data_IF_285301668339
#
_entry.id   IF_285301668339
#
_cell.length_a   1.000
_cell.length_b   1.000
_cell.length_c   1.000
_cell.angle_alpha   90.00
_cell.angle_beta   90.00
_cell.angle_gamma   90.00
#
_symmetry.space_group_name_H-M   'P 1'
#
loop_
_entity.id
_entity.type
_entity.pdbx_description
1 polymer ?
#
# COMPACT_ATOMS: atom_id res chain seq x y z
N UNK A 1 -14.31 4.30 -2.02
CA UNK A 1 -15.39 3.09 -2.89
C UNK A 1 -15.87 3.43 -3.92
N UNK A 2 -15.04 1.94 -4.99
CA UNK A 2 -14.63 1.93 -6.03
C UNK A 2 -15.33 0.72 -6.96
N UNK A 3 -16.13 0.93 -8.11
CA UNK A 3 -16.95 -0.29 -9.04
C UNK A 3 -15.58 -1.57 -9.16
N UNK A 4 -15.66 -2.22 -9.89
CA UNK A 4 -14.92 -2.80 -10.57
C UNK A 4 -14.45 -2.78 -12.14
N UNK A 5 -15.47 -1.84 -12.59
CA UNK A 5 -15.31 -1.42 -13.69
C UNK A 5 -14.76 0.33 -13.51
N UNK A 6 -14.70 0.89 -12.51
CA UNK A 6 -14.01 1.98 -12.19
C UNK A 6 -12.25 1.34 -12.24
N UNK A 7 -12.32 0.44 -10.99
CA UNK A 7 -10.59 -0.05 -10.95
C UNK A 7 -10.01 -0.53 -12.26
N UNK A 8 -10.71 -1.06 -13.40
CA UNK A 8 -9.99 -1.30 -14.44
C UNK A 8 -9.72 -0.07 -15.72
N UNK A 9 -10.58 1.10 -15.41
CA UNK A 9 -10.09 2.59 -15.74
C UNK A 9 -9.03 3.23 -15.48
N UNK A 10 -8.76 2.49 -14.52
CA UNK A 10 -7.31 3.01 -13.59
C UNK A 10 -5.93 2.37 -14.12
N UNK A 11 -6.10 0.70 -14.12
CA UNK A 11 -5.14 0.42 -14.80
C UNK A 11 -5.74 -1.00 -15.91
N UNK A 12 -5.46 -0.62 -17.50
CA UNK A 12 -6.30 -1.34 -18.50
C UNK A 12 -5.39 -3.00 -18.59
N UNK A 13 -4.32 -2.79 -17.82
CA UNK A 13 -3.23 -3.99 -18.05
C UNK A 13 -3.65 -5.22 -17.48
N UNK A 14 -4.62 -4.60 -16.28
CA UNK A 14 -5.44 -5.83 -15.58
C UNK A 14 -6.50 -6.72 -16.25
N UNK A 15 -6.31 -7.77 -16.82
CA UNK A 15 -7.45 -9.06 -17.28
C UNK A 15 -8.35 -9.07 -16.31
N UNK A 16 -9.75 -8.72 -16.45
CA UNK A 16 -11.31 -8.41 -16.06
C UNK A 16 -11.21 -9.65 -15.31
N UNK A 17 -10.64 -10.94 -15.61
CA UNK A 17 -11.04 -12.09 -15.23
C UNK A 17 -10.38 -12.38 -13.76
N UNK A 18 -9.04 -11.61 -13.87
CA UNK A 18 -8.23 -11.66 -13.21
C UNK A 18 -8.39 -10.80 -11.72
N UNK A 19 -8.91 -9.82 -11.94
CA UNK A 19 -9.70 -8.53 -11.27
C UNK A 19 -10.77 -8.92 -10.03
N UNK A 20 -11.75 -9.83 -11.06
CA UNK A 20 -13.00 -9.98 -10.06
C UNK A 20 -12.32 -11.50 -8.90
N UNK A 21 -11.55 -12.25 -9.37
CA UNK A 21 -10.98 -13.26 -8.93
C UNK A 21 -10.30 -12.54 -7.52
N UNK A 22 -9.07 -11.89 -7.82
CA UNK A 22 -8.85 -10.73 -6.48
C UNK A 22 -9.44 -9.89 -6.09
N UNK A 23 -10.87 -9.24 -6.30
CA UNK A 23 -12.02 -9.20 -5.42
C UNK A 23 -12.57 -10.14 -5.11
N UNK A 24 -13.04 -11.36 -5.17
CA UNK A 24 -13.67 -12.01 -4.44
C UNK A 24 -12.87 -12.77 -3.43
N UNK A 25 -11.48 -13.21 -3.68
CA UNK A 25 -10.47 -13.54 -2.60
C UNK A 25 -10.37 -12.33 -1.48
N UNK A 26 -10.39 -10.77 -1.90
CA UNK A 26 -10.27 -9.92 -0.64
C UNK A 26 -11.61 -9.70 0.51
N UNK A 27 -12.62 -9.78 -0.38
CA UNK A 27 -13.98 -9.93 0.17
C UNK A 27 -14.36 -11.11 1.02
N UNK A 28 -13.33 -12.47 0.67
CA UNK A 28 -13.80 -13.72 1.20
C UNK A 28 -12.79 -13.41 2.68
N UNK A 29 -11.95 -12.59 2.19
CA UNK A 29 -10.57 -12.52 3.62
C UNK A 29 -10.77 -11.08 4.09
N UNK A 30 -11.96 -10.50 4.11
CA UNK A 30 -12.45 -9.24 4.31
C UNK A 30 -11.81 -8.86 4.69
N UNK A 31 -10.98 -8.36 3.27
CA UNK A 31 -9.68 -7.16 3.07
C UNK A 31 -10.48 -6.01 2.69
N UNK A 32 -11.85 -6.14 2.16
CA UNK A 32 -12.27 -5.44 1.55
C UNK A 32 -14.43 -5.60 1.44
N UNK A 33 -15.13 -4.79 1.20
CA UNK A 33 -16.31 -5.09 1.99
C UNK A 33 -17.13 -4.19 0.63
N UNK A 34 -18.29 -5.40 0.51
CA UNK A 34 -19.27 -4.18 -0.84
C UNK A 34 -20.37 -3.36 -0.11
N UNK A 35 -19.73 -2.15 0.26
CA UNK A 35 -21.01 -1.13 0.78
C UNK A 35 -22.09 -0.42 -0.26
N UNK A 36 -22.37 -1.21 -1.18
CA UNK A 36 -23.60 -0.62 -2.49
C UNK A 36 -23.37 -1.50 -3.29
N UNK A 37 -24.82 -2.05 -3.67
CA UNK A 37 -25.02 -3.23 -5.04
C UNK A 37 -26.00 -2.26 -5.63
N UNK A 38 -25.41 -2.13 -7.25
CA UNK A 38 -26.42 -1.40 -8.03
C UNK A 38 -26.72 -2.43 -9.30
N UNK A 39 -27.98 -2.60 -9.55
CA UNK A 39 -28.89 -3.21 -10.20
C UNK A 39 -28.63 -2.23 -12.10
N UNK A 40 -27.50 -2.60 -13.00
CA UNK A 40 -27.09 -2.23 -14.12
C UNK A 40 -28.07 -3.34 -15.60
N UNK A 41 -29.03 -3.23 -15.90
CA UNK A 41 -29.53 -3.65 -16.79
C UNK A 41 -29.83 -5.15 -16.05
N UNK A 42 -28.95 -6.20 -16.41
CA UNK A 42 -29.26 -7.46 -16.01
C UNK A 42 -27.67 -8.37 -14.78
N UNK A 43 -27.16 -7.19 -14.98
CA UNK A 43 -26.11 -7.53 -14.11
C UNK A 43 -25.96 -6.69 -12.90
N UNK A 44 -25.89 -6.93 -11.64
CA UNK A 44 -25.39 -6.48 -10.26
C UNK A 44 -24.11 -5.87 -10.05
N UNK A 45 -23.79 -4.41 -10.12
CA UNK A 45 -22.85 -3.76 -10.19
C UNK A 45 -22.47 -3.29 -8.81
N UNK A 46 -21.23 -3.52 -7.90
CA UNK A 46 -20.66 -4.34 -6.56
C UNK A 46 -19.88 -2.76 -6.15
N UNK A 47 -20.05 -2.17 -5.33
CA UNK A 47 -19.17 -0.92 -5.10
C UNK A 47 -18.25 -1.74 -4.01
N UNK A 48 -17.08 -1.63 -3.86
CA UNK A 48 -16.38 -2.07 -2.94
C UNK A 48 -15.20 -1.17 -2.29
N UNK A 49 -15.23 -1.11 -0.83
CA UNK A 49 -14.39 -0.64 0.09
C UNK A 49 -13.40 -1.14 0.80
N UNK A 50 -12.39 -0.86 1.68
CA UNK A 50 -11.28 -1.56 2.40
C UNK A 50 -12.62 -1.42 3.68
N UNK A 51 -12.01 -2.41 4.17
CA UNK A 51 -12.65 -3.05 5.85
C UNK A 51 -12.32 -2.18 6.87
N UNK A 52 -12.80 -1.40 6.87
CA UNK A 52 -12.71 -0.64 8.44
C UNK A 52 -11.93 -1.18 9.75
N UNK A 53 -12.71 -2.41 9.59
CA UNK A 53 -12.13 -3.25 10.50
C UNK A 53 -10.61 -4.23 10.32
N UNK A 54 -10.76 -4.30 9.48
CA UNK A 54 -9.23 -4.25 9.03
C UNK A 54 -8.11 -3.26 9.41
N UNK A 55 -8.22 -2.06 9.82
CA UNK A 55 -7.74 -1.16 10.44
C UNK A 55 -7.71 -1.07 11.87
N UNK A 56 -8.79 -1.51 12.57
CA UNK A 56 -9.05 -2.45 14.12
C UNK A 56 -8.18 -3.20 14.57
N UNK A 57 -8.25 -4.30 13.33
CA UNK A 57 -7.73 -5.67 13.74
C UNK A 57 -5.91 -5.06 13.86
N UNK A 58 -5.59 -4.36 13.21
CA UNK A 58 -3.78 -4.42 12.44
C UNK A 58 -3.88 -3.54 14.15
N UNK A 59 -4.55 -2.46 14.85
CA UNK A 59 -4.15 -1.45 15.87
C UNK A 59 -4.40 -2.61 16.79
N UNK A 60 -4.93 -3.70 16.91
CA UNK A 60 -5.23 -4.18 18.33
C UNK A 60 -4.13 -5.51 18.25
N UNK A 61 -3.73 -5.58 16.96
CA UNK A 61 -2.41 -6.44 16.52
C UNK A 61 -1.05 -5.71 17.75
N UNK A 62 -1.10 -4.66 16.66
CA UNK A 62 -0.10 -4.06 17.22
C UNK A 62 -0.49 -3.75 19.04
N UNK A 63 -1.31 -3.29 19.50
CA UNK A 63 -1.59 -3.50 21.13
C UNK A 63 -1.27 -4.55 21.65
N UNK A 64 -1.51 -5.79 20.98
CA UNK A 64 -1.06 -7.08 21.92
C UNK A 64 0.36 -7.69 21.27
N UNK A 65 1.31 -6.49 21.15
CA UNK A 65 2.78 -7.02 20.63
C UNK A 65 2.46 -8.41 19.88
N UNK A 66 1.70 -8.67 18.75
CA UNK A 66 2.03 -9.70 18.15
C UNK A 66 2.61 -9.78 17.05
N UNK A 67 4.18 -9.83 17.58
CA UNK A 67 4.92 -10.04 16.43
C UNK A 67 5.30 -10.72 15.18
N UNK A 68 4.68 -12.01 15.67
CA UNK A 68 4.91 -12.66 14.32
C UNK A 68 3.84 -12.72 13.03
N UNK A 69 2.53 -12.05 13.48
CA UNK A 69 1.62 -11.42 12.50
C UNK A 69 2.06 -10.41 12.22
N UNK A 70 2.72 -9.59 12.88
CA UNK A 70 3.25 -7.90 12.53
C UNK A 70 4.67 -8.22 11.44
N UNK A 71 5.17 -9.58 11.74
CA UNK A 71 6.26 -9.48 10.54
C UNK A 71 5.40 -9.97 9.46
N UNK A 72 4.64 -10.94 9.54
CA UNK A 72 4.11 -11.70 8.30
C UNK A 72 3.33 -10.34 7.30
N UNK A 73 3.19 -9.60 8.03
CA UNK A 73 2.25 -8.62 7.31
C UNK A 73 3.54 -7.23 6.90
N UNK A 74 4.63 -7.79 7.46
CA UNK A 74 5.62 -6.94 6.65
C UNK A 74 6.22 -7.46 5.27
N UNK A 75 6.31 -8.64 5.62
CA UNK A 75 6.94 -9.22 4.28
C UNK A 75 6.16 -9.47 2.98
N UNK A 76 4.78 -9.34 3.60
CA UNK A 76 3.79 -9.31 2.89
C UNK A 76 3.81 -7.64 1.92
N UNK A 77 4.21 -7.10 2.54
CA UNK A 77 4.45 -5.44 2.15
C UNK A 77 5.47 -5.46 1.17
N UNK A 78 6.74 -5.87 1.73
CA UNK A 78 8.03 -5.73 1.44
C UNK A 78 7.98 -7.29 -0.11
N UNK A 79 7.04 -7.68 -0.05
CA UNK A 79 7.03 -8.79 -1.32
C UNK A 79 6.27 -8.47 -2.88
N UNK A 80 5.40 -7.11 -1.94
CA UNK A 80 4.85 -6.71 -2.86
C UNK A 80 5.61 -5.05 -3.83
N UNK A 81 6.43 -4.66 -3.12
CA UNK A 81 7.59 -3.98 -3.32
C UNK A 81 8.86 -4.50 -4.64
N UNK A 82 8.99 -5.63 -3.70
CA UNK A 82 10.04 -6.41 -4.33
C UNK A 82 9.37 -6.74 -5.99
N UNK A 83 8.16 -7.43 -6.05
CA UNK A 83 7.44 -7.63 -6.95
C UNK A 83 7.43 -6.64 -8.01
N UNK A 84 7.14 -5.00 -8.02
CA UNK A 84 6.84 -3.85 -8.58
C UNK A 84 7.83 -3.84 -9.38
N UNK A 85 9.35 -3.72 -8.48
CA UNK A 85 10.80 -3.16 -9.10
C UNK A 85 10.79 -4.15 -9.78
N UNK A 86 11.17 -5.87 -9.79
CA UNK A 86 10.93 -6.63 -11.20
C UNK A 86 10.19 -6.93 -11.94
N UNK A 87 8.65 -6.41 -11.98
CA UNK A 87 8.02 -5.99 -13.00
C UNK A 87 8.71 -4.82 -13.73
N UNK A 88 9.45 -4.04 -13.17
CA UNK A 88 9.55 -2.63 -13.78
C UNK A 88 10.81 -3.05 -14.36
N UNK A 89 11.64 -3.60 -14.05
CA UNK A 89 12.90 -4.34 -14.28
C UNK A 89 13.74 -5.10 -15.90
N UNK A 90 11.63 -5.46 -15.85
CA UNK A 90 11.77 -6.67 -17.09
C UNK A 90 11.10 -6.45 -18.37
N UNK A 91 10.55 -4.90 -18.31
CA UNK A 91 10.33 -3.96 -19.24
C UNK A 91 11.77 -3.81 -20.47
N UNK A 92 11.10 -3.77 -21.95
CA UNK A 92 12.33 -3.69 -22.17
C UNK A 92 12.69 -2.41 -22.59
N UNK A 93 11.94 -1.28 -22.20
CA UNK A 93 12.23 -0.17 -22.18
C UNK A 93 12.69 0.83 -21.11
N UNK A 94 13.79 0.27 -20.01
CA UNK A 94 13.92 1.24 -18.61
C UNK A 94 14.79 2.27 -18.91
N UNK A 95 14.41 3.04 -18.34
CA UNK A 95 15.21 4.31 -18.18
C UNK A 95 15.55 4.90 -16.98
N UNK A 96 16.63 3.95 -15.61
CA UNK A 96 16.41 4.09 -14.82
C UNK A 96 17.12 5.60 -13.96
N UNK A 97 17.70 6.02 -15.01
CA UNK A 97 18.14 7.92 -15.28
C UNK A 97 17.05 8.50 -14.94
N UNK A 98 16.01 8.41 -16.06
CA UNK A 98 14.58 9.42 -16.12
C UNK A 98 13.44 9.19 -15.40
N UNK A 99 13.33 7.71 -14.92
CA UNK A 99 12.55 7.30 -14.97
C UNK A 99 12.01 7.73 -12.95
N UNK A 100 13.01 8.27 -12.21
CA UNK A 100 12.48 8.35 -11.24
C UNK A 100 12.52 7.62 -9.42
N UNK A 101 12.86 6.52 -10.44
CA UNK A 101 12.65 5.01 -9.51
C UNK A 101 14.16 5.44 -8.56
N UNK A 102 14.18 5.06 -7.33
CA UNK A 102 15.30 4.58 -6.44
C UNK A 102 14.93 4.06 -5.21
N UNK A 103 15.96 3.90 -4.49
CA UNK A 103 15.11 3.10 -2.98
C UNK A 103 16.78 4.05 -2.30
N UNK A 104 16.44 4.43 -1.11
CA UNK A 104 17.85 4.64 -0.43
C UNK A 104 16.78 4.11 1.30
N UNK A 105 18.32 4.43 2.34
CA UNK A 105 17.93 4.29 3.60
C UNK A 105 18.85 4.88 4.73
N UNK A 106 18.26 5.78 5.33
CA UNK A 106 19.34 6.97 6.00
C UNK A 106 18.90 6.43 7.83
N UNK A 107 19.85 6.19 8.75
CA UNK A 107 19.85 6.00 9.89
C UNK A 107 19.34 7.62 10.94
N UNK A 108 18.67 7.64 11.70
CA UNK A 108 17.69 8.71 12.19
C UNK A 108 17.82 8.34 13.90
N UNK A 109 18.46 9.38 15.26
CA UNK A 109 18.21 9.66 15.94
C UNK A 109 17.33 10.20 16.43
N UNK A 110 15.90 9.66 16.56
CA UNK A 110 14.22 10.16 16.64
C UNK A 110 13.79 9.29 18.03
N UNK A 111 13.23 10.32 18.94
CA UNK A 111 12.04 9.50 19.53
C UNK A 111 11.01 9.50 18.63
N UNK A 112 10.20 8.86 20.03
CA UNK A 112 9.10 8.12 18.62
C UNK A 112 7.76 9.44 18.16
N UNK A 113 7.53 10.24 19.62
CA UNK A 113 6.92 11.60 18.75
C UNK A 113 7.44 12.28 17.67
N UNK A 114 8.90 12.45 17.69
CA UNK A 114 9.47 13.01 16.45
C UNK A 114 9.31 12.25 15.02
N UNK A 115 9.50 10.61 15.55
CA UNK A 115 8.96 9.95 13.47
C UNK A 115 7.97 10.70 13.83
N UNK A 116 6.90 10.13 14.70
CA UNK A 116 5.04 10.49 14.06
C UNK A 116 5.17 11.82 13.64
N UNK A 117 5.81 13.49 14.12
CA UNK A 117 6.37 14.48 13.43
C UNK A 117 6.50 14.41 12.36
N UNK A 118 7.45 13.30 11.99
CA UNK A 118 8.08 13.05 10.45
C UNK A 118 7.50 12.78 9.54
N UNK A 119 6.50 11.39 9.82
CA UNK A 119 5.18 10.83 8.85
C UNK A 119 4.62 12.16 8.81
N UNK A 120 3.89 12.46 9.62
CA UNK A 120 2.49 13.69 9.46
C UNK A 120 3.51 14.39 8.40
N UNK A 121 4.36 14.97 8.36
CA UNK A 121 5.36 16.34 7.17
C UNK A 121 5.04 15.26 5.90
N UNK A 122 5.38 14.12 5.86
CA UNK A 122 6.03 13.39 4.64
C UNK A 122 4.14 13.56 4.24
N UNK A 123 3.24 12.58 4.77
CA UNK A 123 2.01 12.38 4.26
C UNK A 123 1.47 13.83 3.95
N UNK A 124 1.68 14.96 4.63
CA UNK A 124 1.42 15.88 4.27
C UNK A 124 1.95 16.69 2.37
N UNK A 125 2.70 16.02 2.70
CA UNK A 125 3.81 16.68 1.23
C UNK A 125 3.01 15.84 0.04
N UNK A 126 3.21 14.17 0.42
CA UNK A 126 2.22 13.79 -0.70
C UNK A 126 0.72 13.70 -0.75
N UNK A 127 0.01 14.24 0.05
CA UNK A 127 -1.67 14.27 0.26
C UNK A 127 -2.15 15.36 -1.17
N UNK A 128 -1.39 16.24 -1.23
CA UNK A 128 -1.86 17.05 -3.07
C UNK A 128 -1.65 16.36 -3.85
N UNK A 129 -0.42 15.54 -4.02
CA UNK A 129 0.04 14.66 -4.88
C UNK A 129 -1.07 13.44 -5.56
N UNK A 130 -1.55 12.91 -4.27
CA UNK A 130 -2.81 11.91 -4.29
C UNK A 130 -3.56 12.08 -5.55
N UNK A 131 -4.50 13.14 -5.46
CA UNK A 131 -5.53 13.45 -5.90
C UNK A 131 -5.14 14.55 -7.18
N UNK A 132 -4.19 14.73 -7.35
CA UNK A 132 -3.89 15.77 -8.93
C UNK A 132 -3.00 15.00 -9.66
N UNK A 133 -3.71 14.94 -11.04
CA UNK A 133 -3.62 13.80 -12.28
C UNK A 133 -3.29 15.19 -12.64
N UNK A 134 -2.27 15.33 -13.82
CA UNK A 134 -2.00 16.09 -14.88
C UNK A 134 -1.31 15.43 -16.56
N UNK A 135 -1.56 16.51 -17.03
CA UNK A 135 -0.80 15.52 -18.44
C UNK A 135 0.92 15.99 -18.25
N UNK A 136 1.46 14.57 -18.61
CA UNK A 136 3.04 14.40 -18.21
C UNK A 136 3.34 14.26 -16.92
N UNK A 137 2.18 13.44 -15.99
CA UNK A 137 2.67 12.49 -14.67
C UNK A 137 2.61 11.54 -14.48
N UNK A 138 3.28 10.38 -14.27
CA UNK A 138 3.29 9.13 -14.23
C UNK A 138 2.60 9.07 -12.63
N UNK A 139 2.54 7.70 -12.64
CA UNK A 139 1.87 6.98 -11.43
C UNK A 139 3.13 6.48 -10.37
N UNK A 140 3.64 7.05 -9.68
CA UNK A 140 4.41 6.54 -8.87
C UNK A 140 4.14 5.54 -7.18
N UNK A 141 4.65 4.70 -6.74
CA UNK A 141 4.52 4.45 -5.70
C UNK A 141 5.69 4.69 -4.66
N UNK A 142 5.31 5.60 -3.54
CA UNK A 142 6.12 5.55 -2.17
C UNK A 142 6.18 4.85 -1.22
N UNK A 143 6.94 4.43 -1.26
CA UNK A 143 6.70 3.25 0.35
C UNK A 143 7.61 4.18 1.22
N UNK A 144 7.25 4.07 2.67
CA UNK A 144 8.26 4.27 4.04
C UNK A 144 8.41 3.40 4.76
N UNK A 145 9.12 3.24 5.18
CA UNK A 145 9.25 2.20 6.32
C UNK A 145 10.35 2.93 7.31
N UNK A 146 9.57 2.51 8.91
CA UNK A 146 10.87 3.07 10.00
C UNK A 146 11.04 1.66 10.28
N UNK A 147 12.36 1.33 10.32
CA UNK A 147 12.74 -0.12 11.18
C UNK A 147 12.63 0.27 12.36
N UNK A 148 12.81 -1.05 12.95
CA UNK A 148 12.44 -1.35 14.35
C UNK A 148 14.14 -0.33 15.21
N UNK A 149 13.90 0.08 16.32
CA UNK A 149 14.96 0.53 16.93
C UNK A 149 15.82 0.08 17.32
N UNK A 150 17.31 0.23 16.82
CA UNK A 150 18.45 -0.25 18.05
C UNK A 150 18.61 -0.05 19.02
N UNK A 151 18.09 -0.41 19.96
CA UNK A 151 18.44 -0.52 21.12
C UNK A 151 19.85 -1.05 21.62
N UNK A 152 20.82 -0.17 21.85
CA UNK A 152 22.03 -0.31 22.14
C UNK A 152 21.96 -0.83 23.66
N UNK A 153 22.14 -1.94 23.97
CA UNK A 153 21.69 -2.80 25.32
C UNK A 153 23.09 -2.31 25.91
N UNK A 154 23.22 -1.08 26.71
CA UNK A 154 24.18 -0.79 27.88
C UNK A 154 24.78 -1.78 28.24
N UNK A 155 25.85 -2.39 27.92
CA UNK A 155 26.48 -3.83 28.83
C UNK A 155 26.89 -3.10 29.92
N UNK A 156 26.41 -3.33 31.09
CA UNK A 156 26.95 -3.39 32.40
C UNK A 156 27.73 -3.95 32.51
N UNK A 157 28.93 -2.49 32.86
CA UNK A 157 30.40 -3.20 33.20
C UNK A 157 30.91 -3.01 34.77
#
# INVERSE_FOLDING_TARGET
PLTAKQMLSYDSRIPQASLYRALKSMEQNAIIITVAETKVRAVVEKRYALNDELRGRIDEMVRNNNSEVYFRLFMGFMFNLLRNFEDYTRKENVDLKNDGSGFFAVPVYATKDELEDMYRRILDIIRPAQTRKSEGQDLHTLAFIAGPPDRITKKEE
#
